data_IF_602481573539
#
_entry.id   IF_602481573539
#
_cell.length_a   1.000
_cell.length_b   1.000
_cell.length_c   1.000
_cell.angle_alpha   90.00
_cell.angle_beta   90.00
_cell.angle_gamma   90.00
#
_symmetry.space_group_name_H-M   'P 1'
#
loop_
_entity.id
_entity.type
_entity.pdbx_description
1 polymer ?
#
# COMPACT_ATOMS: atom_id res chain seq x y z
N UNK A 1 56.08 -42.45 -77.36
CA UNK A 1 56.21 -41.88 -76.70
C UNK A 1 54.20 -42.65 -76.18
N UNK A 2 54.68 -44.01 -75.20
CA UNK A 2 53.14 -44.61 -75.84
C UNK A 2 53.48 -45.62 -74.38
N UNK A 3 54.73 -45.84 -73.68
CA UNK A 3 54.60 -46.62 -72.31
C UNK A 3 53.79 -45.68 -70.88
N UNK A 4 54.73 -44.04 -70.58
CA UNK A 4 53.96 -43.75 -70.04
C UNK A 4 52.27 -42.91 -69.91
N UNK A 5 52.04 -43.28 -71.12
CA UNK A 5 50.25 -42.92 -71.37
C UNK A 5 49.99 -44.31 -70.77
N UNK A 6 50.27 -45.25 -71.30
CA UNK A 6 49.87 -46.81 -71.44
C UNK A 6 49.52 -46.96 -69.51
N UNK A 7 50.65 -46.70 -68.56
CA UNK A 7 51.12 -46.70 -67.40
C UNK A 7 49.78 -45.90 -66.64
N UNK A 8 49.58 -44.39 -67.08
CA UNK A 8 48.28 -43.23 -66.83
C UNK A 8 47.40 -43.94 -66.73
N UNK A 9 46.64 -45.00 -67.91
CA UNK A 9 45.47 -45.10 -68.17
C UNK A 9 45.60 -46.41 -67.52
N UNK A 10 46.13 -47.39 -67.07
CA UNK A 10 46.15 -48.67 -66.02
C UNK A 10 45.68 -48.40 -64.81
N UNK A 11 46.78 -47.04 -64.59
CA UNK A 11 46.43 -46.86 -62.98
C UNK A 11 45.02 -45.52 -62.94
N UNK A 12 44.65 -44.96 -64.02
CA UNK A 12 43.30 -44.39 -63.77
C UNK A 12 41.97 -45.38 -63.54
N UNK A 13 42.15 -46.84 -64.24
CA UNK A 13 41.27 -47.72 -64.37
C UNK A 13 40.95 -48.43 -63.17
N UNK A 14 42.27 -48.75 -62.22
CA UNK A 14 42.62 -49.44 -60.98
C UNK A 14 41.18 -48.44 -59.75
N UNK A 15 41.68 -47.22 -60.07
CA UNK A 15 41.22 -46.24 -59.18
C UNK A 15 39.12 -45.84 -59.45
N UNK A 16 38.80 -46.30 -60.40
CA UNK A 16 37.64 -46.40 -60.85
C UNK A 16 36.65 -47.57 -60.39
N UNK A 17 37.50 -48.88 -60.37
CA UNK A 17 37.18 -50.27 -59.52
C UNK A 17 36.94 -49.95 -58.16
N UNK A 18 37.76 -49.17 -57.37
CA UNK A 18 38.04 -48.98 -55.88
C UNK A 18 36.43 -48.26 -54.96
N UNK A 19 35.42 -48.02 -56.26
CA UNK A 19 34.54 -47.66 -55.48
C UNK A 19 33.15 -48.29 -55.22
N UNK A 20 33.25 -49.51 -56.00
CA UNK A 20 32.44 -50.75 -56.01
C UNK A 20 32.92 -51.79 -54.88
N UNK A 21 34.24 -51.82 -54.41
CA UNK A 21 34.52 -53.08 -53.40
C UNK A 21 33.79 -52.12 -51.95
N UNK A 22 33.85 -51.39 -51.77
CA UNK A 22 33.01 -51.08 -50.28
C UNK A 22 31.62 -50.64 -50.44
N UNK A 23 31.04 -51.76 -50.95
CA UNK A 23 29.27 -51.66 -50.81
C UNK A 23 28.80 -53.11 -50.72
N UNK A 24 29.13 -53.95 -49.92
CA UNK A 24 29.14 -55.50 -49.38
C UNK A 24 29.31 -55.03 -47.46
N UNK A 25 29.03 -54.10 -46.67
CA UNK A 25 28.19 -54.86 -45.94
C UNK A 25 27.30 -53.82 -45.35
N UNK A 26 25.95 -53.84 -45.61
CA UNK A 26 24.93 -53.78 -45.46
C UNK A 26 23.82 -52.86 -46.51
N UNK A 27 23.02 -53.85 -46.89
CA UNK A 27 21.60 -53.73 -47.98
C UNK A 27 21.25 -52.32 -48.29
N UNK A 28 21.28 -52.79 -49.90
CA UNK A 28 19.65 -52.25 -50.69
C UNK A 28 20.16 -51.19 -51.37
N UNK A 29 20.22 -50.97 -52.49
CA UNK A 29 20.01 -50.19 -53.53
C UNK A 29 17.85 -50.16 -53.85
N UNK A 30 17.60 -48.97 -53.82
CA UNK A 30 16.45 -48.50 -54.87
C UNK A 30 15.48 -47.86 -54.16
N UNK A 31 15.32 -47.03 -53.46
CA UNK A 31 13.87 -46.24 -53.00
C UNK A 31 14.15 -45.11 -52.47
N UNK A 32 14.62 -43.84 -53.34
CA UNK A 32 15.49 -42.70 -52.58
C UNK A 32 13.63 -41.85 -52.02
N UNK A 33 12.57 -42.09 -52.68
CA UNK A 33 11.35 -41.38 -52.23
C UNK A 33 10.56 -41.84 -51.08
N UNK A 34 10.85 -43.47 -51.07
CA UNK A 34 9.79 -43.79 -50.29
C UNK A 34 10.71 -44.28 -48.80
N UNK A 35 11.96 -44.66 -48.82
CA UNK A 35 12.75 -44.67 -47.58
C UNK A 35 12.74 -43.73 -47.00
N UNK A 36 12.36 -42.39 -47.42
CA UNK A 36 12.49 -41.22 -47.34
C UNK A 36 11.30 -41.20 -45.72
N UNK A 37 10.04 -41.06 -46.75
CA UNK A 37 8.56 -41.19 -45.81
C UNK A 37 8.67 -42.58 -44.97
N UNK A 38 9.34 -43.70 -45.18
CA UNK A 38 8.85 -44.48 -43.95
C UNK A 38 10.29 -44.13 -42.99
N UNK A 39 11.43 -44.00 -43.45
CA UNK A 39 12.31 -42.88 -42.63
C UNK A 39 11.54 -42.12 -41.60
N UNK A 40 10.85 -41.17 -41.54
CA UNK A 40 9.97 -40.47 -41.25
C UNK A 40 9.35 -40.65 -40.62
N UNK A 41 8.18 -41.64 -40.41
CA UNK A 41 7.13 -41.99 -39.99
C UNK A 41 8.21 -42.85 -38.95
N UNK A 42 9.12 -43.59 -39.12
CA UNK A 42 9.75 -44.77 -38.47
C UNK A 42 10.45 -43.36 -36.64
N UNK A 43 11.39 -41.88 -37.76
CA UNK A 43 11.64 -40.99 -36.76
C UNK A 43 10.41 -40.53 -35.76
N UNK A 44 9.16 -40.47 -36.41
CA UNK A 44 8.20 -39.44 -35.56
C UNK A 44 7.64 -40.65 -34.66
N UNK A 45 7.94 -41.94 -34.84
CA UNK A 45 7.26 -42.82 -34.06
C UNK A 45 8.00 -43.34 -33.26
N UNK A 46 9.44 -43.20 -32.94
CA UNK A 46 10.22 -42.97 -32.56
C UNK A 46 10.47 -42.16 -31.56
N UNK A 47 9.96 -40.65 -31.28
CA UNK A 47 9.61 -39.54 -31.16
C UNK A 47 8.39 -39.55 -30.34
N UNK A 48 7.14 -40.38 -30.37
CA UNK A 48 6.34 -40.50 -30.09
C UNK A 48 6.16 -41.76 -28.98
N UNK A 49 7.29 -42.88 -28.82
CA UNK A 49 7.67 -43.73 -27.91
C UNK A 49 8.16 -43.19 -26.36
N UNK A 50 8.08 -44.21 -25.23
CA UNK A 50 8.25 -43.75 -23.96
C UNK A 50 9.60 -43.51 -24.19
N UNK A 51 10.70 -43.82 -24.59
CA UNK A 51 12.08 -43.85 -24.59
C UNK A 51 12.34 -42.34 -25.40
N UNK A 52 11.48 -42.24 -26.50
CA UNK A 52 12.01 -40.54 -27.11
C UNK A 52 11.10 -39.34 -26.38
N UNK A 53 10.08 -39.89 -25.45
CA UNK A 53 9.58 -38.63 -24.50
C UNK A 53 10.68 -38.90 -23.50
N UNK A 54 10.89 -39.46 -22.84
CA UNK A 54 11.87 -39.89 -21.40
C UNK A 54 13.47 -38.82 -22.38
N UNK A 55 13.69 -39.11 -23.17
CA UNK A 55 15.07 -38.46 -24.06
C UNK A 55 14.81 -37.47 -24.21
N UNK A 56 13.31 -36.71 -24.65
CA UNK A 56 13.18 -35.29 -24.87
C UNK A 56 13.02 -34.74 -22.98
N UNK A 57 12.63 -35.36 -22.43
CA UNK A 57 12.52 -35.04 -20.87
C UNK A 57 13.56 -34.59 -20.02
N UNK A 58 14.61 -35.90 -20.30
CA UNK A 58 16.20 -35.75 -20.22
C UNK A 58 17.15 -34.34 -20.81
N UNK A 59 16.69 -34.38 -21.70
CA UNK A 59 17.38 -33.08 -22.71
C UNK A 59 16.67 -31.61 -21.82
N UNK A 60 14.90 -31.82 -22.05
CA UNK A 60 14.23 -30.56 -21.34
C UNK A 60 14.36 -30.45 -19.64
N UNK A 61 15.23 -31.26 -19.29
CA UNK A 61 15.91 -30.63 -18.13
C UNK A 61 17.23 -29.90 -17.87
N UNK A 62 17.59 -30.15 -18.91
CA UNK A 62 19.07 -29.14 -18.92
C UNK A 62 19.37 -28.13 -19.14
N UNK A 63 19.71 -27.37 -18.12
CA UNK A 63 19.97 -26.10 -18.12
C UNK A 63 20.09 -25.15 -18.85
N UNK A 64 20.80 -25.57 -20.19
CA UNK A 64 21.62 -24.88 -20.93
C UNK A 64 20.39 -25.11 -22.22
N UNK A 65 19.22 -25.89 -22.30
CA UNK A 65 18.21 -26.10 -22.98
C UNK A 65 17.28 -25.47 -22.91
N UNK A 66 16.85 -25.21 -21.38
CA UNK A 66 15.91 -24.79 -20.28
C UNK A 66 15.93 -23.12 -21.09
N UNK A 67 17.00 -22.45 -20.80
CA UNK A 67 17.66 -20.81 -20.83
C UNK A 67 17.44 -20.47 -22.33
N UNK A 68 17.61 -21.67 -23.42
CA UNK A 68 17.31 -21.25 -24.49
C UNK A 68 16.09 -21.50 -25.14
N UNK A 69 15.35 -21.90 -24.63
CA UNK A 69 13.94 -22.30 -25.18
C UNK A 69 13.21 -20.69 -24.39
N UNK A 70 13.49 -20.28 -23.20
CA UNK A 70 12.61 -19.58 -22.30
C UNK A 70 13.26 -18.33 -22.53
N UNK A 71 14.39 -17.62 -23.51
CA UNK A 71 14.77 -16.84 -23.85
C UNK A 71 13.68 -15.68 -24.77
N UNK A 72 12.73 -16.50 -25.23
CA UNK A 72 11.54 -16.28 -26.18
C UNK A 72 10.88 -14.95 -25.71
N UNK A 73 11.28 -13.92 -25.91
CA UNK A 73 11.41 -12.71 -24.92
C UNK A 73 9.75 -12.68 -24.89
N UNK A 74 9.11 -12.34 -26.43
CA UNK A 74 7.55 -12.10 -26.52
C UNK A 74 6.89 -13.04 -26.09
N UNK A 75 7.07 -13.95 -25.57
CA UNK A 75 6.32 -15.20 -25.26
C UNK A 75 6.47 -14.97 -23.72
N UNK A 76 7.41 -15.24 -23.48
CA UNK A 76 7.85 -14.90 -21.67
C UNK A 76 7.19 -13.09 -21.35
N UNK A 77 7.25 -12.31 -21.71
CA UNK A 77 6.41 -10.70 -21.67
C UNK A 77 5.14 -11.43 -21.74
N UNK A 78 4.72 -11.40 -22.49
CA UNK A 78 3.13 -11.81 -23.21
C UNK A 78 2.77 -12.54 -21.72
N UNK A 79 3.13 -13.79 -21.25
CA UNK A 79 2.88 -14.45 -20.47
C UNK A 79 3.07 -14.02 -18.67
N UNK A 80 3.98 -13.16 -18.44
CA UNK A 80 4.51 -12.39 -17.28
C UNK A 80 3.44 -11.54 -17.46
N UNK A 81 2.96 -10.48 -17.78
CA UNK A 81 1.96 -9.71 -18.77
C UNK A 81 0.80 -9.78 -18.34
N UNK A 82 0.23 -11.39 -19.03
CA UNK A 82 -1.53 -11.73 -18.87
C UNK A 82 -1.42 -12.55 -17.16
N UNK A 83 -0.09 -13.27 -16.86
CA UNK A 83 -0.38 -13.43 -15.54
C UNK A 83 -0.43 -12.55 -14.10
N UNK A 84 0.33 -11.42 -14.52
CA UNK A 84 -0.05 -10.33 -13.23
C UNK A 84 -1.30 -9.81 -13.44
N UNK A 85 -1.67 -9.40 -14.91
CA UNK A 85 -2.72 -8.29 -14.94
C UNK A 85 -4.09 -9.72 -14.72
N UNK A 86 -4.17 -10.82 -14.97
CA UNK A 86 -5.08 -11.82 -14.65
C UNK A 86 -6.02 -11.37 -13.13
N UNK A 87 -6.80 -12.29 -12.87
CA UNK A 87 -7.77 -12.02 -11.83
C UNK A 87 -7.02 -13.34 -10.76
N UNK A 88 -6.91 -13.80 -11.09
CA UNK A 88 -5.40 -14.93 -10.24
C UNK A 88 -4.60 -14.63 -9.96
N UNK A 89 -3.24 -13.58 -10.54
CA UNK A 89 -2.68 -13.08 -10.44
C UNK A 89 -2.72 -12.07 -9.55
N UNK A 90 -3.51 -11.32 -9.50
CA UNK A 90 -4.17 -10.29 -8.34
C UNK A 90 -4.36 -10.84 -7.05
N UNK A 91 -4.90 -12.28 -6.88
CA UNK A 91 -5.41 -12.38 -5.81
C UNK A 91 -3.96 -13.37 -5.53
N UNK A 92 -3.23 -13.78 -6.27
CA UNK A 92 -1.82 -14.51 -5.69
C UNK A 92 -0.82 -13.46 -5.04
N UNK A 93 -1.06 -12.28 -6.03
CA UNK A 93 -0.01 -10.66 -5.37
C UNK A 93 -1.11 -9.98 -3.75
N UNK A 94 -2.47 -10.10 -3.71
CA UNK A 94 -3.11 -10.02 -2.86
C UNK A 94 -2.33 -10.90 -1.61
N UNK A 95 -2.55 -11.89 -1.50
CA UNK A 95 -1.87 -13.09 -0.54
C UNK A 95 -0.62 -12.79 -0.22
N UNK A 96 0.21 -12.45 -1.16
CA UNK A 96 2.06 -12.44 -0.86
C UNK A 96 2.08 -10.91 -0.56
N UNK A 97 1.28 -9.87 -0.95
CA UNK A 97 0.83 -8.50 -0.09
C UNK A 97 0.63 -8.91 1.28
N UNK A 98 0.13 -9.85 1.85
CA UNK A 98 -0.11 -10.14 3.01
C UNK A 98 0.83 -11.08 4.31
N UNK A 99 1.77 -11.49 3.82
CA UNK A 99 3.01 -11.82 4.24
C UNK A 99 3.54 -11.09 4.52
N UNK A 100 4.47 -11.59 5.69
CA UNK A 100 4.96 -10.51 6.91
C UNK A 100 6.40 -9.86 6.57
N UNK A 101 7.03 -10.95 5.81
CA UNK A 101 8.12 -11.31 5.30
C UNK A 101 8.13 -9.80 3.84
N UNK A 102 7.65 -9.95 3.15
CA UNK A 102 7.18 -9.10 1.86
C UNK A 102 6.38 -7.84 2.44
N UNK A 103 5.29 -7.88 3.30
CA UNK A 103 5.34 -6.72 3.46
C UNK A 103 6.39 -5.28 4.26
N UNK A 104 7.45 -6.26 5.36
CA UNK A 104 8.57 -5.54 5.75
C UNK A 104 9.68 -5.44 4.58
N UNK A 105 9.68 -5.78 3.85
CA UNK A 105 10.39 -5.56 2.47
C UNK A 105 9.96 -4.95 1.60
N UNK A 106 8.82 -4.71 1.24
CA UNK A 106 8.10 -3.45 0.70
C UNK A 106 7.80 -2.33 1.34
N UNK A 107 7.44 -2.47 2.72
CA UNK A 107 7.59 -1.19 4.05
C UNK A 107 8.78 -0.55 3.81
N UNK A 108 9.95 -1.40 3.75
CA UNK A 108 11.31 -0.88 3.90
C UNK A 108 11.71 -0.24 2.73
N UNK A 109 11.72 -0.55 1.30
CA UNK A 109 12.10 -0.64 0.39
C UNK A 109 11.22 1.27 0.04
N UNK A 110 9.75 1.08 0.37
CA UNK A 110 8.85 2.53 -0.05
C UNK A 110 9.13 3.23 1.29
N UNK A 111 9.83 2.88 2.40
CA UNK A 111 9.98 4.14 3.18
C UNK A 111 10.70 5.45 2.99
N UNK A 112 11.74 5.49 2.14
CA UNK A 112 12.22 6.32 1.21
C UNK A 112 11.17 7.43 0.40
N UNK A 113 10.74 6.71 0.10
CA UNK A 113 9.76 7.38 -1.16
C UNK A 113 8.30 7.97 -0.20
N UNK A 114 7.79 7.28 0.47
CA UNK A 114 6.46 7.23 1.21
C UNK A 114 7.10 8.50 2.12
N UNK A 115 8.22 8.57 2.68
CA UNK A 115 8.90 9.80 3.60
C UNK A 115 8.44 11.20 2.61
N UNK A 116 9.35 11.18 1.58
CA UNK A 116 9.15 12.08 0.92
C UNK A 116 8.10 12.88 0.38
N UNK A 117 6.90 11.90 -0.14
CA UNK A 117 5.47 11.91 -0.30
C UNK A 117 4.58 12.71 0.74
N UNK A 118 4.83 12.21 1.94
CA UNK A 118 4.51 12.50 3.20
C UNK A 118 4.98 14.11 3.50
N UNK A 119 6.21 14.19 3.38
CA UNK A 119 6.55 15.69 3.17
C UNK A 119 6.32 16.67 2.29
N UNK A 120 5.95 16.12 0.97
CA UNK A 120 5.65 16.95 0.32
C UNK A 120 3.92 16.86 0.21
N UNK A 121 2.81 16.27 0.81
CA UNK A 121 1.76 16.43 0.95
C UNK A 121 1.47 17.39 2.50
N UNK A 122 2.02 17.08 3.57
CA UNK A 122 2.19 18.37 4.48
C UNK A 122 2.13 19.50 3.79
N UNK A 123 3.07 19.94 2.76
CA UNK A 123 3.37 21.08 2.30
C UNK A 123 2.38 21.58 1.02
N UNK A 124 1.35 20.87 1.00
CA UNK A 124 -0.04 20.79 -0.21
C UNK A 124 -1.58 21.27 1.06
N UNK A 125 -2.26 22.37 0.21
CA UNK A 125 -3.13 22.59 0.94
C UNK A 125 -4.06 21.55 0.80
N UNK A 126 -4.61 20.79 -0.14
CA UNK A 126 -5.67 20.16 0.03
C UNK A 126 -5.11 18.43 1.12
N UNK A 127 -4.33 18.66 1.20
CA UNK A 127 -3.31 17.51 2.39
C UNK A 127 -3.54 18.45 4.04
N UNK A 128 -3.24 19.89 3.93
CA UNK A 128 -3.32 20.32 5.01
C UNK A 128 -4.76 20.38 5.48
N UNK A 129 -5.71 20.28 4.64
CA UNK A 129 -7.30 20.85 5.08
C UNK A 129 -7.63 19.62 5.22
N UNK A 130 -7.48 18.59 4.83
CA UNK A 130 -7.69 16.85 5.84
C UNK A 130 -7.22 16.82 7.06
N UNK A 131 -6.00 17.02 6.86
CA UNK A 131 -5.48 17.36 8.01
C UNK A 131 -6.22 18.35 9.27
N UNK A 132 -6.58 19.65 9.00
CA UNK A 132 -7.38 20.27 9.92
C UNK A 132 -8.05 19.88 10.49
N UNK A 133 -9.30 19.10 9.69
CA UNK A 133 -10.47 18.13 9.78
C UNK A 133 -10.23 17.00 10.85
N UNK A 134 -9.22 16.25 10.85
CA UNK A 134 -8.89 15.02 11.61
C UNK A 134 -8.45 15.89 12.99
N UNK A 135 -8.12 16.98 12.80
CA UNK A 135 -7.76 17.79 13.81
C UNK A 135 -8.59 18.25 15.04
N UNK A 136 -9.83 18.37 13.99
CA UNK A 136 -11.31 19.10 14.63
C UNK A 136 -11.97 18.07 15.30
N UNK A 137 -11.66 16.65 14.96
CA UNK A 137 -12.38 15.55 15.57
C UNK A 137 -12.62 15.88 17.35
N UNK A 138 -13.46 15.15 18.15
CA UNK A 138 -13.87 15.86 19.28
C UNK A 138 -12.99 15.07 20.36
N UNK A 139 -12.15 13.79 19.60
CA UNK A 139 -11.38 13.20 20.49
C UNK A 139 -9.88 13.93 20.83
N UNK A 140 -9.31 14.65 19.65
CA UNK A 140 -8.39 15.74 19.28
C UNK A 140 -8.54 17.10 20.15
N UNK A 141 -9.74 17.51 20.31
CA UNK A 141 -10.78 18.61 20.95
C UNK A 141 -10.39 18.14 22.44
N UNK A 142 -11.14 17.30 23.09
CA UNK A 142 -10.67 17.16 24.38
C UNK A 142 -9.23 16.78 24.76
N UNK A 143 -8.25 16.15 24.02
CA UNK A 143 -6.86 16.27 24.65
C UNK A 143 -5.91 17.87 24.25
N UNK A 144 -6.21 19.03 23.37
CA UNK A 144 -6.48 20.22 22.93
C UNK A 144 -7.05 21.18 24.46
N UNK A 145 -8.29 20.58 24.74
CA UNK A 145 -8.53 21.39 26.12
C UNK A 145 -8.04 21.05 27.55
N UNK A 146 -7.35 19.58 27.45
CA UNK A 146 -6.60 19.51 28.73
C UNK A 146 -5.67 19.86 28.75
N UNK A 147 -4.58 19.97 27.69
CA UNK A 147 -3.45 20.91 27.59
C UNK A 147 -3.45 22.62 27.96
N UNK A 148 -5.11 23.07 27.46
CA UNK A 148 -5.51 24.96 27.86
C UNK A 148 -5.53 24.24 29.34
N UNK A 149 -6.11 23.54 29.72
CA UNK A 149 -6.30 23.75 31.46
C UNK A 149 -4.69 23.12 31.93
N UNK A 150 -4.06 22.79 31.13
CA UNK A 150 -2.23 22.46 31.95
C UNK A 150 -1.81 23.83 32.96
N UNK A 151 -1.32 23.22 33.67
CA UNK A 151 -0.30 24.02 34.32
C UNK A 151 0.45 25.54 33.67
N UNK A 152 1.45 24.65 32.71
CA UNK A 152 1.96 25.75 31.88
C UNK A 152 1.18 27.01 31.38
N UNK A 153 -0.14 26.38 30.81
CA UNK A 153 -1.17 27.01 30.17
C UNK A 153 -1.48 28.16 30.47
N UNK A 154 -1.98 27.73 32.14
CA UNK A 154 -2.54 28.59 33.21
C UNK A 154 -1.96 30.04 33.48
N UNK A 155 -0.14 29.53 33.70
CA UNK A 155 0.87 30.61 33.96
C UNK A 155 0.68 31.22 32.82
N UNK A 156 0.93 30.84 31.91
CA UNK A 156 0.65 32.07 30.83
C UNK A 156 -0.26 33.16 30.25
N UNK A 157 -1.51 32.64 30.91
CA UNK A 157 -3.33 33.03 31.12
C UNK A 157 -3.12 33.61 31.68
N UNK A 158 -2.09 33.82 33.24
CA UNK A 158 -2.48 35.03 34.28
C UNK A 158 -1.05 35.53 34.02
N UNK A 159 -0.39 35.58 33.30
CA UNK A 159 0.61 36.87 32.59
C UNK A 159 -0.27 37.70 31.66
N UNK A 160 -1.13 36.87 30.77
CA UNK A 160 -1.61 37.83 29.79
C UNK A 160 -3.05 38.46 30.40
N UNK A 161 -3.39 37.65 31.52
CA UNK A 161 -4.63 38.71 32.27
C UNK A 161 -3.94 39.94 32.95
N UNK A 162 -2.78 39.59 33.81
CA UNK A 162 -2.29 40.54 34.38
C UNK A 162 -1.81 41.44 33.65
N UNK A 163 -1.26 41.02 32.90
CA UNK A 163 -1.24 42.38 31.17
C UNK A 163 -2.54 42.83 30.78
N UNK A 164 -3.09 42.41 30.67
CA UNK A 164 -4.54 42.87 30.38
C UNK A 164 -5.11 43.93 31.03
N UNK A 165 -4.78 43.47 32.77
CA UNK A 165 -4.95 44.44 33.68
C UNK A 165 -4.75 45.88 33.36
N UNK A 166 -3.06 45.41 33.47
CA UNK A 166 -2.26 46.96 33.28
C UNK A 166 -2.43 47.99 32.04
N UNK A 167 -3.23 46.89 30.85
CA UNK A 167 -3.49 47.99 30.07
C UNK A 167 -4.62 49.47 30.27
N UNK A 168 -4.03 50.53 29.94
CA UNK A 168 -5.23 51.87 30.38
C UNK A 168 -6.38 51.26 29.95
N UNK A 169 -6.57 50.69 28.80
CA UNK A 169 -8.16 50.97 28.02
C UNK A 169 -8.53 50.18 28.61
N UNK A 170 -8.35 49.35 29.05
CA UNK A 170 -9.02 47.93 30.39
C UNK A 170 -9.71 48.65 31.52
N UNK A 171 -8.48 49.19 32.28
CA UNK A 171 -8.52 49.76 33.47
C UNK A 171 -9.90 51.28 33.42
N UNK A 172 -9.93 51.89 32.36
CA UNK A 172 -10.83 52.76 31.70
C UNK A 172 -11.91 51.97 31.95
N UNK A 173 -11.70 51.10 30.73
CA UNK A 173 -13.32 50.30 30.66
C UNK A 173 -13.80 49.80 31.91
N UNK A 174 -13.09 49.43 32.81
CA UNK A 174 -13.35 48.72 34.17
C UNK A 174 -13.94 49.86 35.18
N UNK A 175 -13.25 51.09 35.07
CA UNK A 175 -14.04 52.13 35.90
C UNK A 175 -15.31 52.72 35.49
N UNK A 176 -15.46 52.74 34.01
CA UNK A 176 -16.32 53.14 33.33
C UNK A 176 -17.55 52.29 33.86
N UNK A 177 -17.25 51.42 33.94
CA UNK A 177 -18.62 50.18 34.48
C UNK A 177 -18.31 50.46 35.90
N UNK A 178 -17.55 50.67 36.55
CA UNK A 178 -18.14 50.32 37.92
C UNK A 178 -18.92 51.99 38.09
N UNK A 179 -18.46 52.82 37.39
CA UNK A 179 -19.49 54.17 37.79
C UNK A 179 -20.67 54.21 37.27
N UNK A 180 -20.65 53.54 35.91
CA UNK A 180 -22.50 52.81 35.60
C UNK A 180 -23.14 52.40 36.48
N UNK A 181 -22.24 51.01 37.31
CA UNK A 181 -23.01 50.15 38.34
C UNK A 181 -23.42 51.25 39.73
N UNK A 182 -22.44 52.17 39.62
CA UNK A 182 -22.91 52.82 40.94
C UNK A 182 -23.88 53.72 40.93
N UNK A 183 -24.21 54.54 39.38
CA UNK A 183 -25.35 55.46 38.82
C UNK A 183 -26.23 54.38 38.86
N UNK A 184 -25.90 52.90 38.46
CA UNK A 184 -27.38 52.52 38.63
C UNK A 184 -27.79 51.60 39.97
N UNK A 185 -26.87 51.78 40.67
CA UNK A 185 -26.94 50.60 42.38
C UNK A 185 -27.57 52.39 43.24
N UNK A 186 -27.44 53.13 42.95
CA UNK A 186 -27.70 54.57 43.82
C UNK A 186 -29.28 55.07 43.39
N UNK A 187 -29.36 54.17 42.32
CA UNK A 187 -30.90 54.16 41.75
C UNK A 187 -32.33 53.34 43.22
N UNK A 188 -31.96 53.05 43.96
CA UNK A 188 -33.06 52.04 44.28
C UNK A 188 -32.56 51.60 46.10
N UNK A 189 -31.18 52.77 46.51
CA UNK A 189 -31.51 52.76 48.35
C UNK A 189 -31.64 54.40 48.96
N UNK A 190 -32.82 54.96 48.34
CA UNK A 190 -33.54 55.80 49.12
C UNK A 190 -34.61 56.29 49.17
N UNK A 191 -35.56 55.59 49.19
CA UNK A 191 -36.90 56.09 50.38
C UNK A 191 -37.78 55.51 50.48
N UNK A 192 -37.67 54.17 52.03
CA UNK A 192 -39.03 54.18 52.35
C UNK A 192 -38.44 53.84 53.73
N UNK A 193 -38.99 55.12 54.66
CA UNK A 193 -39.11 55.00 56.26
C UNK A 193 -39.84 56.33 56.17
N UNK A 194 -41.00 56.11 56.37
CA UNK A 194 -42.22 56.42 58.08
C UNK A 194 -43.48 56.87 56.80
N UNK A 195 -44.55 56.01 57.52
CA UNK A 195 -46.21 56.15 57.35
C UNK A 195 -47.02 54.99 57.29
N UNK A 196 -46.96 54.75 58.82
CA UNK A 196 -48.00 53.51 59.15
C UNK A 196 -49.45 53.56 58.99
N UNK A 197 -50.33 52.47 58.98
CA UNK A 197 -51.49 52.48 60.00
C UNK A 197 -52.28 51.01 58.76
N UNK A 198 -52.75 50.46 59.48
CA UNK A 198 -53.67 49.06 59.78
C UNK A 198 -53.80 48.51 58.65
N UNK A 199 -54.04 46.72 59.11
CA UNK A 199 -54.93 46.32 59.18
C UNK A 199 -55.02 45.49 58.02
N UNK A 200 -54.95 43.91 57.83
CA UNK A 200 -55.55 43.20 57.48
C UNK A 200 -55.09 41.97 57.93
N UNK A 201 -55.41 40.62 59.19
CA UNK A 201 -55.26 39.71 59.25
C UNK A 201 -55.64 38.55 58.19
N UNK A 202 -55.13 37.53 57.26
CA UNK A 202 -55.33 36.34 57.33
C UNK A 202 -54.61 35.57 57.56
N UNK A 203 -54.67 34.03 58.45
CA UNK A 203 -53.67 33.06 58.42
C UNK A 203 -53.57 32.34 56.91
N UNK A 204 -52.73 31.15 57.26
CA UNK A 204 -52.80 30.54 56.44
C UNK A 204 -51.42 29.26 56.37
N UNK A 205 -51.26 28.34 57.79
CA UNK A 205 -50.88 27.31 57.97
C UNK A 205 -49.95 26.43 57.30
N UNK A 206 -49.21 25.70 57.57
CA UNK A 206 -48.73 24.12 57.08
C UNK A 206 -47.33 24.15 56.55
N UNK A 207 -46.57 23.46 56.94
CA UNK A 207 -45.53 22.21 56.72
C UNK A 207 -45.21 22.09 55.64
N UNK A 208 -44.32 20.96 55.11
CA UNK A 208 -43.00 20.08 55.98
C UNK A 208 -42.25 19.27 55.18
N UNK A 209 -41.34 19.13 55.75
CA UNK A 209 -40.44 17.64 55.79
C UNK A 209 -39.88 17.39 54.03
N UNK A 210 -38.68 17.48 54.07
CA UNK A 210 -38.38 15.84 54.34
C UNK A 210 -37.78 15.02 53.07
N UNK A 211 -35.93 15.27 53.10
CA UNK A 211 -35.67 13.95 53.25
C UNK A 211 -35.03 13.60 51.74
N UNK A 212 -33.71 13.11 51.50
CA UNK A 212 -33.07 12.42 51.25
C UNK A 212 -33.32 11.05 50.13
N UNK A 213 -32.60 10.74 49.35
CA UNK A 213 -31.94 9.80 48.40
C UNK A 213 -30.74 9.90 47.67
N UNK A 214 -29.81 9.77 47.31
CA UNK A 214 -29.49 8.25 47.62
C UNK A 214 -29.31 7.11 46.85
N UNK A 215 -28.87 7.09 45.77
CA UNK A 215 -28.24 5.79 45.15
C UNK A 215 -27.49 5.98 44.09
N UNK A 216 -26.06 5.73 44.35
CA UNK A 216 -24.67 4.71 43.86
C UNK A 216 -25.58 3.44 42.78
N UNK A 217 -25.50 3.52 41.42
CA UNK A 217 -25.68 2.19 40.87
C UNK A 217 -24.24 2.47 40.13
N UNK A 218 -23.14 1.10 40.16
CA UNK A 218 -22.05 0.34 39.73
C UNK A 218 -22.62 -0.31 38.20
N UNK A 219 -22.16 -0.65 37.42
CA UNK A 219 -22.60 -1.38 36.20
C UNK A 219 -20.77 -1.01 35.47
#
# INVERSE_FOLDING_TARGET
MDVKRAFFLIVLLIFMSGCAALQNQGNSAGNEPQEFENTKEMVIDVLKTEDGKAALEEILTDEDVQESILMEQDFVQDTVQTTLTSEDGQQYFQQVMQQPDFQQNIATSMQQENEELLKRLMKDPEYQQMMMEVMQDPEMQQEHVKLLKSKTFREEMQTAIEEAFDNPNFQQQLSDLMEQQQQEGEGDSQEESSGGGDNQEESGQEGEQGESSGSGIGG
#
